data_IF_500866784698
#
_entry.id   IF_500866784698
#
_cell.length_a   1.000
_cell.length_b   1.000
_cell.length_c   1.000
_cell.angle_alpha   90.00
_cell.angle_beta   90.00
_cell.angle_gamma   90.00
#
_symmetry.space_group_name_H-M   'P 1'
#
loop_
_entity.id
_entity.type
_entity.pdbx_description
1 polymer ?
#
# COMPACT_ATOMS: atom_id res chain seq x y z
N UNK A 1 11.28 -10.84 -25.77
CA UNK A 1 11.09 -12.47 -24.86
C UNK A 1 9.38 -11.64 -24.58
N UNK A 2 8.65 -12.51 -24.77
CA UNK A 2 7.28 -12.45 -24.52
C UNK A 2 6.76 -12.92 -22.85
N UNK A 3 6.57 -11.74 -22.56
CA UNK A 3 6.40 -12.44 -20.87
C UNK A 3 4.82 -12.76 -21.03
N UNK A 4 4.77 -13.43 -21.34
CA UNK A 4 3.39 -14.47 -20.84
C UNK A 4 2.69 -13.98 -19.53
N UNK A 5 1.97 -13.49 -19.49
CA UNK A 5 1.18 -13.33 -17.98
C UNK A 5 0.98 -14.68 -17.26
N UNK A 6 1.25 -14.75 -16.32
CA UNK A 6 0.96 -16.34 -15.59
C UNK A 6 -0.86 -16.80 -15.89
N UNK A 7 -1.23 -16.03 -15.46
CA UNK A 7 -2.13 -16.19 -15.95
C UNK A 7 -2.95 -14.21 -16.37
N UNK A 8 -4.26 -14.54 -17.23
CA UNK A 8 -4.58 -12.85 -17.22
C UNK A 8 -5.44 -12.05 -16.17
N UNK A 9 -4.25 -10.87 -15.56
CA UNK A 9 -4.66 -9.99 -14.86
C UNK A 9 -3.82 -10.47 -13.45
N UNK A 10 -2.84 -11.40 -13.89
CA UNK A 10 -1.71 -11.62 -12.45
C UNK A 10 -1.34 -10.30 -11.83
N UNK A 11 -0.80 -9.36 -12.92
CA UNK A 11 -0.59 -7.64 -12.69
C UNK A 11 -1.10 -6.85 -11.46
N UNK A 12 -2.72 -7.32 -11.73
CA UNK A 12 -3.69 -6.66 -10.74
C UNK A 12 -3.53 -7.29 -8.97
N UNK A 13 -2.94 -8.77 -9.21
CA UNK A 13 -2.56 -9.30 -8.20
C UNK A 13 -1.49 -8.54 -7.19
N UNK A 14 -0.52 -8.42 -8.48
CA UNK A 14 0.93 -8.18 -7.99
C UNK A 14 0.81 -6.97 -7.65
N UNK A 15 -0.21 -6.11 -8.33
CA UNK A 15 -0.11 -4.31 -7.81
C UNK A 15 -0.71 -4.45 -6.10
N UNK A 16 -1.75 -5.04 -6.18
CA UNK A 16 -2.33 -6.02 -5.00
C UNK A 16 -1.14 -5.45 -3.72
N UNK A 17 -0.59 -6.85 -4.03
CA UNK A 17 0.54 -7.23 -2.76
C UNK A 17 1.74 -6.39 -2.77
N UNK A 18 1.84 -5.29 -3.39
CA UNK A 18 3.02 -4.46 -3.77
C UNK A 18 2.48 -3.38 -2.62
N UNK A 19 1.36 -2.78 -3.46
CA UNK A 19 1.16 -1.38 -2.05
C UNK A 19 0.82 -1.94 -0.94
N UNK A 20 -0.10 -3.36 -1.04
CA UNK A 20 -0.19 -3.58 0.63
C UNK A 20 0.92 -3.93 1.39
N UNK A 21 1.72 -4.46 0.54
CA UNK A 21 3.17 -4.58 1.02
C UNK A 21 3.74 -3.77 1.67
N UNK A 22 3.68 -2.47 0.63
CA UNK A 22 4.70 -1.00 1.21
C UNK A 22 3.74 -0.29 2.51
N UNK A 23 2.64 -0.04 2.02
CA UNK A 23 1.76 0.43 3.05
C UNK A 23 1.60 -0.43 4.47
N UNK A 24 1.62 -1.78 4.09
CA UNK A 24 1.48 -2.26 5.46
C UNK A 24 2.79 -2.62 6.90
N UNK A 25 4.23 -2.44 5.64
CA UNK A 25 5.44 -1.88 6.45
C UNK A 25 5.44 -1.15 6.56
N UNK A 26 4.96 0.62 6.03
CA UNK A 26 5.15 1.80 6.68
C UNK A 26 4.27 2.01 8.59
N UNK A 27 2.91 0.95 7.92
CA UNK A 27 2.13 0.86 9.10
C UNK A 27 2.76 0.36 10.48
N UNK A 28 3.67 -0.78 10.03
CA UNK A 28 4.27 -1.47 11.10
C UNK A 28 5.40 -0.69 11.77
N UNK A 29 6.47 0.05 10.91
CA UNK A 29 7.17 0.62 10.82
C UNK A 29 6.75 1.65 11.96
N UNK A 30 5.57 2.55 12.00
CA UNK A 30 5.01 3.77 12.61
C UNK A 30 4.85 2.85 13.75
N UNK A 31 4.02 1.95 14.15
CA UNK A 31 3.40 1.30 15.26
C UNK A 31 4.26 1.43 16.03
N UNK A 32 5.67 0.31 15.61
CA UNK A 32 6.63 -0.16 16.37
C UNK A 32 7.62 1.15 17.04
N UNK A 33 7.50 2.06 16.19
CA UNK A 33 8.70 3.40 16.59
C UNK A 33 7.97 4.52 17.51
N UNK A 34 6.51 4.36 16.96
CA UNK A 34 5.43 5.07 18.04
C UNK A 34 5.03 4.38 19.36
N UNK A 35 5.68 3.33 20.34
CA UNK A 35 5.45 2.53 20.66
C UNK A 35 4.97 3.09 22.40
N UNK A 36 5.69 3.86 22.44
CA UNK A 36 5.40 4.57 24.20
C UNK A 36 4.48 5.82 23.95
N UNK A 37 4.68 6.53 23.18
CA UNK A 37 4.01 7.89 22.72
C UNK A 37 2.87 7.79 22.26
N UNK A 38 1.60 8.46 22.87
CA UNK A 38 0.27 8.36 22.02
C UNK A 38 0.58 9.78 21.07
N UNK A 39 1.44 9.30 20.01
CA UNK A 39 1.53 10.54 18.77
C UNK A 39 0.63 10.20 17.93
N UNK A 40 0.71 11.36 17.01
CA UNK A 40 -0.42 11.90 16.29
C UNK A 40 -0.76 10.89 15.51
N UNK A 41 -1.68 9.44 15.44
CA UNK A 41 -1.47 8.53 14.36
C UNK A 41 -2.02 9.14 13.00
N UNK A 42 -2.51 10.75 12.87
CA UNK A 42 -3.11 11.33 11.88
C UNK A 42 -1.91 10.89 11.14
N UNK A 43 -0.69 11.27 11.49
CA UNK A 43 0.76 11.37 10.58
C UNK A 43 0.95 10.16 9.91
N UNK A 44 0.44 8.64 10.47
CA UNK A 44 0.50 7.31 10.15
C UNK A 44 -1.05 7.37 8.94
N UNK A 45 -1.27 7.78 8.93
CA UNK A 45 -2.58 8.01 8.03
C UNK A 45 -2.40 8.79 6.88
N UNK A 46 -1.54 9.82 7.12
CA UNK A 46 -1.30 10.52 5.79
C UNK A 46 0.26 9.54 5.33
N UNK A 47 1.08 9.06 5.82
CA UNK A 47 2.15 8.53 5.60
C UNK A 47 1.94 7.18 4.74
N UNK A 48 1.06 6.36 5.29
CA UNK A 48 0.86 4.97 5.42
C UNK A 48 -0.27 4.97 4.13
N UNK A 49 -1.26 5.69 4.26
CA UNK A 49 -2.08 5.27 3.32
C UNK A 49 -2.20 6.57 1.91
N UNK A 50 -2.70 7.98 2.67
CA UNK A 50 -2.74 9.11 1.72
C UNK A 50 -1.38 9.13 0.48
N UNK A 51 -0.79 9.39 1.63
CA UNK A 51 0.71 9.28 0.37
C UNK A 51 1.27 7.74 -0.81
N UNK A 52 0.80 6.85 -0.29
CA UNK A 52 0.68 5.91 -1.41
C UNK A 52 0.07 5.80 -2.18
N UNK A 53 -1.70 6.03 -2.23
CA UNK A 53 -2.63 6.31 -2.60
C UNK A 53 -2.50 7.23 -3.92
N UNK A 54 -2.05 8.57 -3.17
CA UNK A 54 -1.56 9.47 -4.16
C UNK A 54 -0.53 9.53 -5.20
N UNK A 55 0.75 8.46 -4.86
CA UNK A 55 1.84 8.16 -5.64
C UNK A 55 1.48 7.44 -6.61
N UNK A 56 0.52 6.54 -6.10
CA UNK A 56 0.07 4.96 -7.47
C UNK A 56 -0.56 6.14 -8.53
N UNK A 57 -1.55 6.98 -8.10
CA UNK A 57 -2.26 7.82 -9.07
C UNK A 57 -1.46 8.67 -10.17
N UNK A 58 -0.31 9.09 -9.14
CA UNK A 58 0.70 10.17 -10.14
C UNK A 58 1.77 8.83 -10.97
N UNK A 59 2.11 7.52 -10.46
CA UNK A 59 2.65 6.33 -11.36
C UNK A 59 2.11 6.15 -12.68
N UNK A 60 0.23 6.75 -12.30
CA UNK A 60 -0.59 5.82 -13.23
C UNK A 60 -0.43 6.51 -14.70
N UNK A 61 -0.46 8.18 -14.05
CA UNK A 61 -0.81 9.25 -15.53
C UNK A 61 1.09 9.36 -15.77
N UNK A 62 2.22 9.09 -15.08
CA UNK A 62 3.07 8.94 -15.57
C UNK A 62 3.76 8.09 -16.65
N UNK A 63 3.04 6.57 -16.24
CA UNK A 63 2.95 5.66 -17.15
C UNK A 63 2.57 6.20 -18.74
N UNK A 64 1.19 6.18 -18.64
CA UNK A 64 0.18 6.87 -19.71
C UNK A 64 1.61 8.05 -20.37
N UNK A 65 1.45 8.55 -20.04
CA UNK A 65 2.27 9.99 -20.55
C UNK A 65 3.61 10.03 -20.78
N UNK A 66 4.47 9.16 -19.90
CA UNK A 66 5.96 9.13 -20.09
C UNK A 66 6.50 7.96 -20.49
N UNK A 67 5.85 6.93 -20.62
CA UNK A 67 6.14 5.59 -20.78
C UNK A 67 5.53 4.77 -22.09
N UNK A 68 6.35 4.48 -23.15
CA UNK A 68 5.82 4.01 -24.83
C UNK A 68 5.68 2.53 -24.88
N UNK A 69 5.85 1.67 -23.20
CA UNK A 69 5.74 -0.01 -23.43
C UNK A 69 4.63 0.12 -21.80
N UNK A 70 4.13 0.72 -21.69
CA UNK A 70 3.21 0.80 -20.52
C UNK A 70 2.41 1.76 -20.60
N UNK A 71 0.97 1.56 -20.67
CA UNK A 71 -0.10 2.46 -20.95
C UNK A 71 -0.52 2.51 -18.92
N UNK A 72 -1.15 3.54 -18.45
CA UNK A 72 -2.09 3.56 -17.17
C UNK A 72 -3.07 2.91 -17.53
N UNK A 73 -3.51 2.08 -16.62
CA UNK A 73 -4.92 1.49 -16.41
C UNK A 73 -5.31 2.06 -14.92
N UNK A 74 -6.82 2.30 -15.00
CA UNK A 74 -7.37 2.85 -13.58
C UNK A 74 -7.41 1.24 -13.25
N UNK A 75 -7.48 0.51 -13.77
CA UNK A 75 -7.58 -1.12 -12.73
C UNK A 75 -6.50 -1.34 -11.86
N UNK A 76 -5.33 -1.02 -12.56
CA UNK A 76 -4.07 -1.25 -11.76
C UNK A 76 -4.34 0.05 -10.22
N UNK A 77 -4.70 1.19 -10.95
CA UNK A 77 -4.81 1.90 -9.81
C UNK A 77 -5.67 1.86 -8.44
N UNK A 78 -6.93 1.22 -9.00
CA UNK A 78 -7.87 0.45 -7.84
C UNK A 78 -7.49 -1.01 -7.22
N UNK A 79 -6.70 -1.93 -7.91
CA UNK A 79 -5.60 -2.95 -7.11
C UNK A 79 -4.73 -2.21 -6.18
N UNK A 80 -4.26 -1.18 -6.43
CA UNK A 80 -3.01 -0.02 -5.56
C UNK A 80 -3.99 -0.19 -4.25
N UNK A 81 -4.74 0.53 -4.62
CA UNK A 81 -6.19 0.86 -3.53
C UNK A 81 -6.34 0.05 -2.51
N UNK A 82 -7.12 -1.06 -3.06
CA UNK A 82 -7.42 -1.70 -2.52
C UNK A 82 -6.57 -2.84 -1.44
N UNK A 83 -4.98 -2.82 -2.07
CA UNK A 83 -3.75 -3.02 -1.51
C UNK A 83 -3.63 -2.26 0.05
N UNK A 84 -3.39 -1.01 -0.32
CA UNK A 84 -3.45 -0.38 0.72
C UNK A 84 -4.43 -0.11 1.93
N UNK A 85 -5.98 -0.32 1.38
CA UNK A 85 -7.16 -0.62 2.17
C UNK A 85 -6.69 -1.75 3.13
N UNK A 86 -6.52 -2.75 2.33
CA UNK A 86 -6.41 -4.43 3.05
C UNK A 86 -5.16 -4.29 4.12
N UNK A 87 -3.92 -3.21 3.93
CA UNK A 87 -2.73 -3.65 5.10
C UNK A 87 -3.31 -2.36 5.88
N UNK A 88 -3.82 -1.08 5.91
CA UNK A 88 -4.62 -0.58 7.12
C UNK A 88 -5.13 -1.29 7.60
N UNK A 89 -6.43 -1.83 7.20
CA UNK A 89 -7.15 -2.69 7.68
C UNK A 89 -6.60 -4.03 9.01
N UNK A 90 -5.80 -4.42 8.54
CA UNK A 90 -4.54 -5.34 8.65
C UNK A 90 -4.02 -4.27 10.05
N UNK A 91 -3.57 -3.43 9.74
CA UNK A 91 -3.04 -3.16 10.70
C UNK A 91 -3.45 -2.65 11.91
N UNK A 92 -4.85 -2.40 11.16
CA UNK A 92 -5.56 -1.43 13.19
C UNK A 92 -6.19 -2.94 13.48
N UNK A 93 -6.88 -4.07 12.84
CA UNK A 93 -7.33 -5.09 13.29
C UNK A 93 -5.75 -6.04 14.34
N UNK A 94 -5.00 -6.20 13.61
CA UNK A 94 -4.01 -7.39 13.62
C UNK A 94 -2.72 -6.96 14.46
N UNK A 95 -2.12 -5.55 13.53
CA UNK A 95 -0.59 -5.07 14.07
C UNK A 95 -1.01 -4.47 15.70
N UNK A 96 -1.73 -2.92 15.37
CA UNK A 96 -1.83 -2.79 16.99
C UNK A 96 -2.26 -3.38 18.05
N UNK A 97 -3.28 -4.33 18.11
CA UNK A 97 -3.85 -4.77 19.21
C UNK A 97 -2.63 -5.71 20.12
N UNK A 98 -1.78 -6.19 18.47
CA UNK A 98 -0.76 -7.47 18.99
C UNK A 98 0.54 -6.65 19.94
N UNK A 99 0.84 -5.78 18.84
CA UNK A 99 1.61 -4.29 19.51
C UNK A 99 1.57 -4.06 21.00
N UNK A 100 0.53 -3.67 20.79
CA UNK A 100 -0.23 -3.01 22.81
C UNK A 100 0.21 -4.08 23.33
N UNK A 101 -0.38 -5.28 23.02
CA UNK A 101 -0.75 -6.36 24.10
C UNK A 101 0.76 -7.78 24.40
N UNK A 102 1.68 -7.07 23.34
CA UNK A 102 3.13 -7.43 24.06
C UNK A 102 3.65 -6.75 24.99
N UNK A 103 2.93 -5.76 25.54
CA UNK A 103 3.24 -4.91 26.99
C UNK A 103 2.67 -5.43 28.11
N UNK A 104 1.43 -6.13 28.07
CA UNK A 104 1.14 -7.09 29.24
C UNK A 104 1.84 -8.10 29.22
#
# INVERSE_FOLDING_TARGET
>A
MDDIPLFPGVDKVVHFCMYGGMSGMLWLEFLRNHRKYETVLWHAWIGAVLCPIVMSGIIEILQEYCTTYRGGDWFDFLANTCGVIAATAFAWFVLRPWIVNEQK
#
